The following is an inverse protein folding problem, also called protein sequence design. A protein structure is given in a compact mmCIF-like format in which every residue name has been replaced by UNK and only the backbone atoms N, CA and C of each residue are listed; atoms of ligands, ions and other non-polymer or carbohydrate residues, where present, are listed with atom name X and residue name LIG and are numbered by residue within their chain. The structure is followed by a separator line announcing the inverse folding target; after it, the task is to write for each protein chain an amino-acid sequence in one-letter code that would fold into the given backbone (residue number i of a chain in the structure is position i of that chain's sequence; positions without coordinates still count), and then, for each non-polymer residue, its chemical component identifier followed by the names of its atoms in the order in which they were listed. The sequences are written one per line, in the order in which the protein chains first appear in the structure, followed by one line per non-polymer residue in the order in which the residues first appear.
data_IF_149831293270
#
_entry.id   IF_149831293270
#
_cell.length_a   1.000
_cell.length_b   1.000
_cell.length_c   1.000
_cell.angle_alpha   90.00
_cell.angle_beta   90.00
_cell.angle_gamma   90.00
#
_symmetry.space_group_name_H-M   'P 1'
#
loop_
_entity.id
_entity.type
_entity.pdbx_description
1 polymer ?
#
# COMPACT_ATOMS: atom_id res chain seq x y z
N UNK A 1 16.04 -14.89 -18.49
CA UNK A 1 14.32 -15.38 -17.65
C UNK A 1 14.88 -16.04 -16.56
N UNK A 2 14.98 -17.89 -16.74
CA UNK A 2 15.37 -18.73 -15.52
C UNK A 2 16.26 -18.04 -14.34
N UNK A 3 17.19 -16.94 -14.75
CA UNK A 3 17.96 -16.06 -13.85
C UNK A 3 17.60 -15.62 -12.92
N UNK A 4 16.08 -15.05 -12.57
CA UNK A 4 15.78 -14.20 -11.97
C UNK A 4 15.02 -14.92 -10.50
N UNK A 5 15.08 -16.26 -10.67
CA UNK A 5 14.06 -17.06 -9.72
C UNK A 5 13.99 -16.56 -7.80
N UNK A 6 15.28 -16.12 -7.49
CA UNK A 6 15.76 -15.40 -6.47
C UNK A 6 14.93 -13.73 -6.54
N UNK A 7 15.36 -13.62 -7.50
CA UNK A 7 14.96 -11.98 -7.28
C UNK A 7 13.34 -11.83 -7.16
N UNK A 8 12.42 -12.90 -7.55
CA UNK A 8 11.10 -12.56 -7.66
C UNK A 8 10.83 -13.11 -5.83
N UNK A 9 11.42 -14.20 -5.28
CA UNK A 9 11.37 -13.70 -4.26
C UNK A 9 11.29 -12.65 -3.22
N UNK A 10 12.60 -12.23 -3.54
CA UNK A 10 12.94 -10.84 -2.71
C UNK A 10 12.09 -9.98 -2.99
N UNK A 11 11.12 -9.70 -4.17
CA UNK A 11 10.30 -8.61 -4.37
C UNK A 11 8.87 -8.94 -3.99
N UNK A 12 8.62 -9.92 -3.98
CA UNK A 12 7.53 -10.60 -3.19
C UNK A 12 7.83 -10.85 -1.23
N UNK A 13 8.79 -10.70 -0.84
CA UNK A 13 8.96 -10.37 0.54
C UNK A 13 9.35 -8.80 0.54
N UNK A 14 9.76 -8.33 0.07
CA UNK A 14 9.57 -6.33 0.00
C UNK A 14 8.42 -5.90 -0.05
N UNK A 15 7.31 -6.52 -0.71
CA UNK A 15 5.69 -6.00 -0.88
C UNK A 15 5.18 -6.59 0.17
N UNK A 16 5.38 -7.30 0.74
CA UNK A 16 5.09 -8.19 1.95
C UNK A 16 5.15 -7.42 3.09
N UNK A 17 6.44 -6.80 3.24
CA UNK A 17 6.94 -6.39 5.02
C UNK A 17 6.14 -4.39 4.30
N UNK A 18 6.27 -4.46 2.86
CA UNK A 18 5.47 -2.94 3.06
C UNK A 18 4.17 -2.82 3.07
N UNK A 19 3.66 -4.52 3.01
CA UNK A 19 2.11 -4.04 3.02
C UNK A 19 1.87 -4.09 5.13
N UNK A 20 2.62 -5.26 5.79
CA UNK A 20 2.67 -4.89 6.89
C UNK A 20 3.14 -4.06 7.72
N UNK A 21 3.81 -3.16 7.43
CA UNK A 21 4.14 -2.21 8.14
C UNK A 21 3.23 -0.98 8.01
N UNK A 22 2.56 -0.78 6.64
CA UNK A 22 1.31 0.03 6.31
C UNK A 22 0.13 -0.20 7.57
N UNK A 23 -0.14 -1.64 7.58
CA UNK A 23 -1.60 -2.10 8.51
C UNK A 23 -1.42 -1.44 9.86
N UNK A 24 0.23 -2.06 10.38
CA UNK A 24 0.77 -1.03 12.16
C UNK A 24 0.77 -0.02 11.83
N UNK A 25 0.93 1.13 10.98
CA UNK A 25 0.78 2.48 10.74
C UNK A 25 -0.69 3.35 10.76
N UNK A 26 -1.44 1.94 10.19
CA UNK A 26 -2.61 2.66 10.26
C UNK A 26 -3.94 2.32 10.97
N UNK A 27 -3.44 1.11 11.89
CA UNK A 27 -4.03 0.32 13.05
C UNK A 27 -3.00 1.38 14.22
N UNK A 28 -1.81 1.86 14.78
CA UNK A 28 -1.38 2.76 15.06
C UNK A 28 -2.66 4.27 15.71
N UNK A 29 -3.69 4.91 14.67
CA UNK A 29 -4.48 5.34 14.23
C UNK A 29 -5.50 5.43 14.37
N UNK A 30 -6.21 3.92 14.64
CA UNK A 30 -7.34 3.84 14.92
C UNK A 30 -8.39 3.76 13.23
N UNK A 31 -7.32 3.53 12.40
CA UNK A 31 -7.87 3.75 11.06
C UNK A 31 -8.06 2.79 10.11
N UNK A 32 -9.23 1.88 10.16
CA UNK A 32 -9.02 0.27 9.28
C UNK A 32 -8.64 0.19 8.32
N UNK A 33 -7.94 -0.27 7.67
CA UNK A 33 -7.38 -0.86 6.11
C UNK A 33 -7.76 -2.50 6.16
N UNK A 34 -7.39 -2.74 4.87
CA UNK A 34 -7.38 -3.90 4.50
C UNK A 34 -5.96 -3.88 3.10
N UNK A 35 -5.34 -4.76 3.40
CA UNK A 35 -3.95 -4.61 2.63
C UNK A 35 -4.40 -6.33 2.12
N UNK A 36 -4.95 -5.90 0.69
CA UNK A 36 -4.70 -7.11 -0.31
C UNK A 36 -3.39 -7.19 -1.30
N UNK A 37 -3.08 -8.40 -1.47
CA UNK A 37 -1.50 -8.70 -1.91
C UNK A 37 -1.32 -10.14 -3.03
N UNK A 38 -0.79 -9.59 -4.32
CA UNK A 38 -0.64 -11.11 -5.26
C UNK A 38 0.61 -10.67 -5.06
N UNK A 39 1.67 -11.46 -4.73
CA UNK A 39 3.80 -11.10 -4.90
C UNK A 39 3.76 -9.88 -4.84
N UNK A 40 3.91 -8.70 -5.50
CA UNK A 40 4.63 -7.65 -5.80
C UNK A 40 3.64 -6.41 -5.95
N UNK A 41 2.23 -6.75 -6.28
CA UNK A 41 0.96 -5.86 -6.26
C UNK A 41 0.47 -5.88 -5.16
N UNK A 42 -0.32 -5.15 -4.91
CA UNK A 42 -0.81 -4.49 -3.65
C UNK A 42 -1.77 -3.88 -3.43
N UNK A 43 -2.90 -3.80 -2.98
CA UNK A 43 -3.82 -2.50 -2.90
C UNK A 43 -4.51 -2.32 -1.29
N UNK A 44 -4.47 -1.08 -0.74
CA UNK A 44 -5.23 -0.39 0.19
C UNK A 44 -6.52 0.04 0.29
N UNK A 45 -7.58 -0.92 0.82
CA UNK A 45 -8.57 -1.20 1.29
C UNK A 45 -9.06 0.04 2.11
N UNK A 46 -9.39 1.02 1.92
CA UNK A 46 -9.66 1.70 3.26
C UNK A 46 -11.17 1.15 4.04
N UNK A 47 -11.22 0.16 4.18
CA UNK A 47 -12.24 -0.71 5.24
C UNK A 47 -11.43 -1.40 5.90
N UNK A 48 -12.67 -2.13 6.85
CA UNK A 48 -12.27 -3.47 7.75
C UNK A 48 -12.72 -4.61 7.20
N UNK A 49 -12.45 -6.05 7.49
CA UNK A 49 -12.26 -7.13 7.02
C UNK A 49 -12.05 -7.14 5.69
N UNK A 50 -11.84 -8.87 5.06
CA UNK A 50 -11.01 -8.78 4.05
C UNK A 50 -11.96 -8.21 2.84
N UNK A 51 -11.34 -8.51 1.80
CA UNK A 51 -11.79 -7.23 0.02
C UNK A 51 -11.74 -8.73 -0.63
N UNK A 52 -12.91 -9.80 -0.92
CA UNK A 52 -12.40 -10.79 -1.91
C UNK A 52 -13.25 -10.96 -3.42
N UNK A 53 -13.66 -9.96 -3.68
CA UNK A 53 -14.82 -9.36 -4.86
C UNK A 53 -15.14 -7.73 -4.95
N UNK A 54 -16.03 -7.78 -6.51
CA UNK A 54 -16.19 -6.34 -6.28
C UNK A 54 -17.16 -5.59 -5.40
N UNK A 55 -17.65 -6.14 -5.00
CA UNK A 55 -19.21 -5.98 -3.76
C UNK A 55 -18.36 -5.52 -2.40
N UNK A 56 -17.59 -6.36 -1.90
CA UNK A 56 -16.43 -6.15 -1.08
C UNK A 56 -15.94 -4.98 -1.42
N UNK A 57 -15.23 -4.87 -2.48
CA UNK A 57 -13.63 -3.77 -2.74
C UNK A 57 -14.82 -1.98 -2.51
N UNK A 58 -16.36 -2.07 -3.55
CA UNK A 58 -17.04 -0.88 -3.44
C UNK A 58 -17.61 -0.75 -1.94
N UNK A 59 -17.18 -1.28 -1.10
CA UNK A 59 -17.63 -0.74 0.39
C UNK A 59 -16.30 0.20 1.36
N UNK A 60 -15.43 0.35 0.22
CA UNK A 60 -14.30 0.77 0.99
C UNK A 60 -14.22 2.59 0.62
N UNK A 61 -13.70 3.17 1.49
CA UNK A 61 -14.29 4.61 2.27
C UNK A 61 -12.69 5.67 0.74
N UNK A 62 -13.41 6.01 -0.39
CA UNK A 62 -12.74 6.57 -1.37
C UNK A 62 -12.43 7.84 -0.73
N UNK A 63 -13.35 8.87 -0.23
CA UNK A 63 -13.09 10.28 0.48
C UNK A 63 -11.85 10.24 1.03
N UNK A 64 -11.68 9.44 2.34
CA UNK A 64 -10.70 9.00 2.74
C UNK A 64 -9.21 8.97 2.08
N UNK A 65 -9.22 7.78 1.20
CA UNK A 65 -8.42 7.27 0.23
C UNK A 65 -7.84 8.70 -0.37
N UNK A 66 -9.03 9.50 -1.37
CA UNK A 66 -8.39 10.67 -2.04
C UNK A 66 -7.67 11.29 -0.99
N UNK A 67 -8.49 11.46 0.38
CA UNK A 67 -7.31 12.73 1.00
C UNK A 67 -5.91 12.06 1.33
N UNK A 68 -5.58 10.61 1.69
CA UNK A 68 -4.38 9.83 2.04
C UNK A 68 -3.66 9.96 0.68
N UNK A 69 -4.42 9.66 -0.17
CA UNK A 69 -3.11 9.45 -2.17
C UNK A 69 -2.83 11.58 -2.10
N UNK A 70 -3.72 12.48 -1.80
CA UNK A 70 -3.08 14.00 -1.77
C UNK A 70 -2.11 14.02 -0.95
N UNK A 71 -2.08 13.50 0.41
CA UNK A 71 -0.96 13.87 0.93
C UNK A 71 0.23 12.44 0.63
N UNK A 72 -0.18 11.77 0.52
CA UNK A 72 0.97 11.15 0.07
C UNK A 72 2.05 11.26 -1.47
N UNK A 73 1.58 12.28 -2.27
CA UNK A 73 1.85 13.12 -3.49
C UNK A 73 2.64 14.20 -2.18
N UNK A 74 2.28 14.93 -1.49
CA UNK A 74 2.54 16.25 -1.16
C UNK A 74 4.25 15.66 -0.06
N UNK A 75 3.96 14.38 0.47
CA UNK A 75 5.56 13.88 0.61
C UNK A 75 6.04 12.89 -0.10
N UNK A 76 5.77 13.11 -1.97
CA UNK A 76 6.83 12.43 -2.79
C UNK A 76 6.60 11.28 -3.34
N UNK A 77 5.42 10.68 -2.43
CA UNK A 77 5.34 9.53 -3.49
C UNK A 77 3.50 9.53 -3.87
N UNK A 78 3.73 8.88 -5.14
CA UNK A 78 2.99 8.92 -6.18
C UNK A 78 2.14 7.22 -5.86
N UNK A 79 0.71 7.27 -5.41
CA UNK A 79 0.43 6.04 -5.57
C UNK A 79 -0.35 5.63 -6.53
N UNK A 80 -1.04 4.76 -7.09
CA UNK A 80 -2.44 4.89 -7.88
C UNK A 80 -3.17 5.61 -7.47
N UNK A 81 -4.04 6.29 -8.94
CA UNK A 81 -4.91 7.77 -8.52
C UNK A 81 -6.43 7.10 -8.30
N UNK A 82 -6.79 5.68 -7.94
CA UNK A 82 -7.44 4.99 -7.69
C UNK A 82 -8.13 4.06 -6.47
N UNK A 83 -8.59 4.17 -5.38
CA UNK A 83 -8.95 3.23 -5.04
C UNK A 83 -9.25 1.85 -5.18
N UNK A 84 -9.65 1.87 -6.58
CA UNK A 84 -9.52 0.25 -6.97
C UNK A 84 -8.59 -0.24 -7.94
N UNK A 85 -7.52 0.85 -7.68
CA UNK A 85 -6.30 -0.30 -8.09
C UNK A 85 -5.33 -0.95 -6.88
N UNK A 86 -4.19 -1.47 -8.06
CA UNK A 86 -3.09 -2.28 -7.48
C UNK A 86 -1.83 -1.16 -7.49
N UNK A 87 -1.36 -0.98 -6.37
CA UNK A 87 0.35 -0.77 -6.44
C UNK A 87 0.57 -1.80 -6.83
N UNK A 88 2.41 -1.64 -7.54
CA UNK A 88 3.11 -2.04 -8.21
C UNK A 88 4.70 -2.42 -7.63
N UNK A 89 5.28 -2.85 -7.00
CA UNK A 89 7.11 -2.71 -6.58
C UNK A 89 7.58 -3.34 -7.89
N UNK A 90 8.61 -2.72 -7.94
CA UNK A 90 9.90 -3.42 -9.18
C UNK A 90 11.24 -3.44 -8.55
N UNK A 91 11.72 -4.17 -9.55
CA UNK A 91 13.37 -4.33 -9.18
C UNK A 91 14.23 -2.88 -8.87
N UNK A 92 13.39 -1.86 -9.76
CA UNK A 92 13.98 -0.52 -9.10
C UNK A 92 14.03 -0.07 -7.62
N UNK A 93 12.68 -0.34 -7.30
CA UNK A 93 12.30 -0.24 -6.26
C UNK A 93 13.77 -0.41 -5.00
N UNK A 94 14.10 0.05 -3.82
CA UNK A 94 15.19 -0.12 -3.07
C UNK A 94 14.63 -0.22 -1.64
N UNK A 95 15.20 -0.91 -0.82
CA UNK A 95 15.11 -0.62 0.56
C UNK A 95 14.86 1.09 1.23
N UNK A 96 15.73 1.65 0.71
CA UNK A 96 15.20 3.46 1.14
C UNK A 96 14.02 3.87 0.66
N UNK A 97 13.73 3.63 -0.68
CA UNK A 97 12.34 3.61 -1.27
C UNK A 97 11.18 3.40 -0.62
N UNK A 98 11.65 1.76 0.38
CA UNK A 98 10.58 1.26 0.84
C UNK A 98 10.68 2.34 2.39
N UNK A 99 11.46 2.55 2.74
CA UNK A 99 11.64 3.55 3.91
C UNK A 99 10.67 4.98 3.65
N UNK A 100 10.83 5.69 2.85
CA UNK A 100 11.03 6.84 2.81
C UNK A 100 8.86 6.85 2.39
N UNK A 101 8.56 5.46 1.32
CA UNK A 101 7.14 5.36 1.74
C UNK A 101 6.48 5.02 2.66
N UNK A 102 7.23 4.04 4.08
CA UNK A 102 6.55 3.96 4.76
C UNK A 102 6.93 5.99 6.08
N UNK A 103 7.34 6.45 5.99
CA UNK A 103 7.63 7.91 6.67
C UNK A 103 6.70 8.94 5.88
N UNK A 104 6.33 8.81 4.50
CA UNK A 104 5.18 9.31 3.98
C UNK A 104 3.98 8.95 4.53
N UNK A 105 3.77 7.78 4.53
CA UNK A 105 2.45 7.18 5.35
C UNK A 105 2.46 7.86 6.39
N UNK A 106 3.25 8.44 7.38
CA UNK A 106 3.23 7.86 8.76
C UNK A 106 2.57 9.77 8.60
N UNK A 107 3.60 10.06 8.01
CA UNK A 107 3.55 11.70 8.13
C UNK A 107 2.17 11.96 7.35
N UNK A 108 1.34 11.67 6.40
CA UNK A 108 0.11 11.72 6.10
C UNK A 108 -1.36 11.67 6.83
N UNK A 109 -0.82 9.97 8.03
CA UNK A 109 -1.79 9.84 8.75
C UNK A 109 -2.07 11.15 9.85
N UNK A 110 -0.92 11.70 10.12
CA UNK A 110 -0.74 12.80 10.82
C UNK A 110 -1.67 13.96 11.17
N UNK A 111 -2.15 13.78 9.34
CA UNK A 111 -2.78 14.90 8.71
C UNK A 111 -4.30 14.93 8.93
N UNK A 112 -4.35 12.99 8.77
CA UNK A 112 -6.16 12.37 8.59
C UNK A 112 -6.68 11.99 9.13
#
# INVERSE_FOLDING_TARGET
LKSMAGAYAALDERAGRLGREMEKLFAARGIPICVNRAFSMFTLFFQEGPVCDLTSALRSDTDLYARFFHGMIQNGVWLAPSQFEAGFLSFAHTEDDMARTLSAVEKTLRRL
#
